data_IF_255096682645
#
_entry.id   IF_255096682645
#
_cell.length_a   1.000
_cell.length_b   1.000
_cell.length_c   1.000
_cell.angle_alpha   90.00
_cell.angle_beta   90.00
_cell.angle_gamma   90.00
#
_symmetry.space_group_name_H-M   'P 1'
#
loop_
_entity.id
_entity.type
_entity.pdbx_description
1 polymer ?
#
# COMPACT_ATOMS: atom_id res chain seq x y z
N UNK A 1 20.10 -9.72 -20.38
CA UNK A 1 19.27 -8.76 -20.46
C UNK A 1 18.87 -8.40 -18.73
N UNK A 2 19.20 -7.94 -18.35
CA UNK A 2 18.75 -7.71 -16.94
C UNK A 2 17.38 -7.01 -16.49
N UNK A 3 16.47 -7.52 -15.87
CA UNK A 3 15.28 -7.33 -16.16
C UNK A 3 15.17 -6.94 -14.33
N UNK A 4 14.16 -6.06 -13.86
CA UNK A 4 14.12 -5.01 -12.68
C UNK A 4 12.74 -5.83 -12.01
N UNK A 5 12.80 -6.96 -10.88
CA UNK A 5 11.81 -7.27 -10.12
C UNK A 5 10.66 -6.53 -9.50
N UNK A 6 9.76 -6.40 -9.82
CA UNK A 6 8.70 -5.22 -9.11
C UNK A 6 8.06 -6.02 -8.58
N UNK A 7 7.19 -5.81 -7.18
CA UNK A 7 6.12 -6.39 -6.61
C UNK A 7 4.62 -5.36 -6.68
N UNK A 8 4.25 -5.62 -6.76
CA UNK A 8 2.52 -5.19 -6.74
C UNK A 8 1.99 -5.61 -5.25
N UNK A 9 1.38 -5.09 -4.43
CA UNK A 9 0.67 -4.87 -3.32
C UNK A 9 -0.65 -4.35 -3.74
N UNK A 10 -1.81 -4.85 -2.65
CA UNK A 10 -3.61 -4.87 -2.94
C UNK A 10 -3.31 -4.68 -1.86
N UNK A 11 -4.26 -3.44 -1.20
CA UNK A 11 -4.10 -2.99 0.15
C UNK A 11 -5.46 -2.34 0.29
N UNK A 12 -6.56 -3.22 1.40
CA UNK A 12 -7.32 -1.88 1.88
C UNK A 12 -7.48 -1.21 2.77
N UNK A 13 -7.97 -0.13 2.52
CA UNK A 13 -7.94 1.05 3.67
C UNK A 13 -9.42 1.25 4.46
N UNK A 14 -9.62 0.73 5.82
CA UNK A 14 -10.61 0.81 6.14
C UNK A 14 -10.66 1.68 7.19
N UNK A 15 -11.42 3.22 6.68
CA UNK A 15 -11.56 4.21 7.38
C UNK A 15 -12.13 4.18 8.84
N UNK A 16 -11.29 4.77 9.65
CA UNK A 16 -12.03 5.20 11.00
C UNK A 16 -12.64 6.33 11.04
N UNK A 17 -14.20 6.59 10.15
CA UNK A 17 -14.45 7.90 9.89
C UNK A 17 -15.13 7.87 8.86
N UNK A 18 -15.31 8.71 8.47
CA UNK A 18 -16.53 10.05 7.02
C UNK A 18 -15.56 10.14 5.93
N UNK A 19 -13.76 9.71 6.40
CA UNK A 19 -12.98 10.67 5.09
C UNK A 19 -12.82 9.60 4.36
N UNK A 20 -12.78 10.08 2.95
CA UNK A 20 -12.14 9.34 1.96
C UNK A 20 -10.84 9.95 1.42
N UNK A 21 -10.13 9.50 1.70
CA UNK A 21 -8.41 10.13 1.56
C UNK A 21 -8.33 11.02 -0.23
N UNK A 22 -7.69 11.98 -0.17
CA UNK A 22 -7.30 12.06 -1.81
C UNK A 22 -6.07 11.47 -2.17
N UNK A 23 -5.85 10.83 -3.53
CA UNK A 23 -4.80 9.90 -3.59
C UNK A 23 -3.27 10.33 -3.34
N UNK A 24 -3.28 11.91 -3.57
CA UNK A 24 -1.94 12.34 -3.29
C UNK A 24 -1.45 12.30 -1.98
N UNK A 25 -2.60 12.96 -1.03
CA UNK A 25 -2.20 12.47 0.47
C UNK A 25 -1.75 11.28 1.28
N UNK A 26 -2.14 10.40 0.29
CA UNK A 26 -2.01 8.92 0.87
C UNK A 26 -0.82 8.45 0.57
N UNK A 27 -0.08 8.99 -0.75
CA UNK A 27 1.12 8.40 -1.19
C UNK A 27 2.43 9.09 -0.41
N UNK A 28 1.68 10.41 0.23
CA UNK A 28 2.56 11.45 0.98
C UNK A 28 2.65 10.59 2.38
N UNK A 29 1.62 10.59 2.61
CA UNK A 29 1.27 9.71 4.32
C UNK A 29 2.30 8.42 3.98
N UNK A 30 2.41 7.68 3.30
CA UNK A 30 2.62 6.27 2.85
C UNK A 30 4.33 5.98 2.70
N UNK A 31 5.00 7.44 2.51
CA UNK A 31 6.48 8.19 2.24
C UNK A 31 6.84 8.65 3.58
N UNK A 32 6.15 9.23 4.35
CA UNK A 32 6.36 10.19 5.45
C UNK A 32 6.39 8.45 6.32
N UNK A 33 5.70 7.66 6.48
CA UNK A 33 5.82 6.75 7.39
C UNK A 33 7.03 5.67 7.35
N UNK A 34 7.45 5.37 5.77
CA UNK A 34 8.74 5.11 5.21
C UNK A 34 9.87 5.68 6.48
N UNK A 35 9.55 6.56 5.96
CA UNK A 35 10.67 7.84 6.39
C UNK A 35 10.89 7.18 7.73
N UNK A 36 9.71 7.70 8.69
CA UNK A 36 9.40 7.94 9.79
C UNK A 36 9.99 6.67 10.91
N UNK A 37 9.38 5.46 10.21
CA UNK A 37 9.72 4.17 10.61
C UNK A 37 11.13 3.46 10.48
N UNK A 38 11.35 3.51 9.23
CA UNK A 38 12.58 2.86 8.69
C UNK A 38 13.45 3.69 8.34
N UNK A 39 13.75 4.92 8.28
CA UNK A 39 14.76 5.96 8.10
C UNK A 39 14.71 6.21 6.49
N UNK A 40 15.59 7.45 5.88
CA UNK A 40 15.89 7.73 4.90
C UNK A 40 16.51 6.35 4.13
N UNK A 41 17.51 5.50 4.43
CA UNK A 41 17.73 4.51 3.95
C UNK A 41 16.56 3.35 3.48
N UNK A 42 15.59 3.41 3.89
CA UNK A 42 14.39 2.27 3.60
C UNK A 42 13.36 3.33 2.47
N UNK A 43 13.56 4.20 1.86
CA UNK A 43 13.29 4.92 0.16
C UNK A 43 14.35 4.93 -0.11
N UNK A 44 14.68 4.10 -1.03
CA UNK A 44 15.90 4.10 -2.65
C UNK A 44 15.79 4.37 -3.37
N UNK A 45 14.18 3.98 -3.32
CA UNK A 45 13.12 3.63 -4.63
C UNK A 45 12.24 5.06 -5.27
N UNK A 46 12.51 5.89 -5.91
CA UNK A 46 11.50 6.59 -6.48
C UNK A 46 10.21 6.52 -7.00
N UNK A 47 9.58 5.61 -7.20
CA UNK A 47 8.63 4.77 -7.64
C UNK A 47 7.31 5.62 -8.25
N UNK A 48 6.45 6.53 -8.51
CA UNK A 48 5.57 7.45 -8.73
C UNK A 48 4.23 6.69 -8.08
N UNK A 49 4.63 5.51 -8.07
CA UNK A 49 3.35 4.43 -7.56
C UNK A 49 3.79 3.23 -6.70
N UNK A 50 2.83 2.57 -5.99
CA UNK A 50 3.19 1.43 -4.60
C UNK A 50 3.89 0.42 -5.60
N UNK A 51 4.76 0.86 -6.66
CA UNK A 51 5.65 -0.72 -6.95
C UNK A 51 6.92 -0.74 -6.40
N UNK A 52 7.00 -1.66 -5.56
CA UNK A 52 8.48 -1.57 -4.71
C UNK A 52 9.04 -2.27 -5.41
N UNK A 53 10.54 -2.13 -5.53
CA UNK A 53 11.56 -3.55 -5.81
C UNK A 53 11.46 -4.37 -5.12
N UNK A 54 10.73 -5.79 -5.54
CA UNK A 54 11.40 -6.97 -4.72
C UNK A 54 12.16 -7.14 -3.47
N UNK A 55 13.02 -6.90 -3.67
CA UNK A 55 14.18 -7.01 -2.59
C UNK A 55 13.85 -5.79 -1.30
N UNK A 56 12.73 -4.79 -1.30
CA UNK A 56 12.49 -3.91 -0.41
C UNK A 56 10.89 -4.20 0.32
N UNK A 57 10.24 -5.05 -0.54
CA UNK A 57 8.55 -5.64 0.02
C UNK A 57 8.38 -5.27 1.26
N UNK A 58 9.27 -5.78 2.01
CA UNK A 58 9.45 -6.09 3.60
C UNK A 58 8.67 -4.79 4.49
N UNK A 59 9.73 -3.98 3.73
CA UNK A 59 10.22 -2.44 4.41
C UNK A 59 8.78 -1.76 4.08
N UNK A 60 8.52 -1.79 2.08
CA UNK A 60 7.22 -1.54 2.42
C UNK A 60 5.77 -1.79 3.12
N UNK A 61 5.72 -3.50 3.26
CA UNK A 61 4.74 -4.31 3.96
C UNK A 61 4.95 -3.44 5.32
N UNK A 62 5.91 -3.28 5.84
CA UNK A 62 5.96 -2.52 6.93
C UNK A 62 5.36 -1.07 7.48
N UNK A 63 6.20 -0.62 6.59
CA UNK A 63 5.59 0.86 6.66
C UNK A 63 3.86 0.67 6.64
N UNK A 64 3.25 -0.05 5.74
CA UNK A 64 1.98 0.23 5.44
C UNK A 64 1.42 -0.45 6.25
N UNK A 65 1.50 -1.26 7.23
CA UNK A 65 1.27 -1.71 8.55
C UNK A 65 1.23 -0.93 9.54
N UNK A 66 1.83 -0.24 9.71
CA UNK A 66 2.27 1.28 10.67
C UNK A 66 1.46 2.35 10.38
N UNK A 67 1.25 2.50 9.25
CA UNK A 67 0.33 3.74 8.43
C UNK A 67 -1.04 3.26 9.62
N UNK A 68 -1.09 4.50 10.80
CA UNK A 68 -2.37 4.97 11.42
C UNK A 68 -3.47 6.29 11.14
N UNK A 69 -2.59 7.38 10.35
CA UNK A 69 -3.19 8.62 10.02
C UNK A 69 -2.62 8.77 8.39
N UNK A 70 -3.40 9.27 7.55
CA UNK A 70 -2.85 9.98 6.44
C UNK A 70 -3.11 11.90 7.04
N UNK A 71 -1.67 12.24 6.61
CA UNK A 71 -1.35 14.15 6.87
C UNK A 71 -2.82 14.46 5.83
N UNK A 72 -3.33 15.64 6.37
CA UNK A 72 -4.20 16.18 5.92
C UNK A 72 -6.09 16.70 6.61
N UNK A 73 -6.50 15.31 6.89
CA UNK A 73 -7.73 15.28 7.45
C UNK A 73 -7.83 14.87 8.57
N UNK A 74 -6.77 14.26 9.44
CA UNK A 74 -6.63 13.54 10.83
C UNK A 74 -7.48 12.44 10.88
N UNK A 75 -8.08 11.99 9.86
CA UNK A 75 -8.95 10.52 9.90
C UNK A 75 -7.75 9.21 10.10
N UNK A 76 -8.43 8.24 10.96
CA UNK A 76 -7.26 7.29 11.17
C UNK A 76 -7.78 6.10 10.03
N UNK A 77 -7.10 5.31 9.74
CA UNK A 77 -7.37 3.91 8.63
C UNK A 77 -6.40 2.64 9.40
N UNK A 78 -6.89 1.81 9.09
CA UNK A 78 -6.91 0.78 9.59
C UNK A 78 -6.22 -0.04 8.09
N UNK A 79 -4.85 -0.45 7.93
CA UNK A 79 -4.52 -0.57 6.62
C UNK A 79 -4.44 -2.37 6.91
N UNK A 80 -5.01 -2.90 5.44
CA UNK A 80 -4.84 -4.65 5.62
C UNK A 80 -4.37 -4.72 4.28
N UNK A 81 -3.12 -5.31 4.22
CA UNK A 81 -2.62 -5.47 3.03
C UNK A 81 -2.96 -7.09 2.97
N UNK A 82 -3.95 -6.87 1.76
CA UNK A 82 -4.78 -8.56 1.60
C UNK A 82 -4.09 -9.20 0.54
N UNK A 83 -2.91 -8.43 -0.43
CA UNK A 83 -1.93 -9.22 -1.67
C UNK A 83 -0.55 -8.98 -1.67
N UNK A 84 0.27 -9.61 -2.31
CA UNK A 84 1.90 -9.52 -2.80
C UNK A 84 1.66 -10.20 -3.98
N UNK A 85 1.87 -9.14 -5.06
CA UNK A 85 1.34 -9.89 -6.65
C UNK A 85 2.72 -9.49 -7.38
N UNK A 86 3.54 -10.45 -8.00
CA UNK A 86 5.00 -10.17 -8.81
C UNK A 86 4.11 -9.52 -10.26
N UNK A 87 3.13 -9.26 -10.73
CA UNK A 87 2.26 -9.26 -12.06
C UNK A 87 0.98 -7.90 -11.30
N UNK A 88 0.99 -7.29 -12.29
CA UNK A 88 -0.15 -6.37 -12.27
C UNK A 88 -1.68 -7.64 -12.44
N UNK A 89 -1.41 -8.39 -13.40
CA UNK A 89 -2.59 -8.94 -13.84
C UNK A 89 -3.06 -9.95 -12.39
N UNK A 90 -2.10 -10.93 -11.78
CA UNK A 90 -2.35 -10.87 -10.54
C UNK A 90 -3.15 -10.50 -9.50
N UNK A 91 -2.36 -9.15 -9.34
CA UNK A 91 -3.31 -8.27 -8.62
C UNK A 91 -4.63 -8.10 -8.50
N UNK A 92 -4.92 -8.16 -9.98
CA UNK A 92 -5.63 -7.05 -10.62
C UNK A 92 -6.73 -8.43 -10.13
N UNK A 93 -6.36 -9.89 -10.76
CA UNK A 93 -7.29 -11.33 -10.19
C UNK A 93 -7.65 -11.20 -9.31
N UNK A 94 -6.34 -11.13 -7.24
CA UNK A 94 -6.69 -10.97 -6.89
C UNK A 94 -7.99 -9.93 -6.35
N UNK A 95 -8.16 -8.48 -6.58
CA UNK A 95 -9.02 -7.73 -6.20
C UNK A 95 -10.39 -8.14 -6.73
N UNK A 96 -10.45 -8.53 -7.85
CA UNK A 96 -11.75 -9.29 -8.36
C UNK A 96 -12.18 -10.44 -7.86
N UNK A 97 -11.63 -11.43 -7.16
CA UNK A 97 -11.70 -12.36 -6.37
C UNK A 97 -12.05 -11.81 -4.61
N UNK A 98 -11.55 -10.55 -4.12
CA UNK A 98 -11.70 -10.03 -3.11
C UNK A 98 -13.26 -9.44 -3.04
N UNK A 99 -13.99 -8.56 -4.17
CA UNK A 99 -14.49 -7.79 -4.33
C UNK A 99 -15.54 -9.22 -3.90
N UNK A 100 -15.90 -10.17 -5.10
CA UNK A 100 -16.67 -11.13 -5.04
C UNK A 100 -17.05 -11.52 -3.96
N UNK A 101 -16.19 -11.84 -3.37
CA UNK A 101 -16.24 -12.49 -1.54
C UNK A 101 -17.00 -11.56 -0.81
N UNK A 102 -17.04 -10.27 -0.62
CA UNK A 102 -17.64 -9.36 -0.19
C UNK A 102 -18.79 -9.48 -0.55
N UNK A 103 -19.44 -9.17 -1.92
CA UNK A 103 -20.40 -8.92 -2.17
C UNK A 103 -21.55 -10.47 -1.86
N UNK A 104 -20.63 -11.98 -2.26
CA UNK A 104 -21.47 -12.96 -1.62
C UNK A 104 -21.36 -13.07 0.08
N UNK A 105 -20.87 -12.54 1.21
CA UNK A 105 -20.92 -12.22 2.04
C UNK A 105 -21.61 -11.74 2.20
N UNK A 106 -22.43 -10.54 1.60
CA UNK A 106 -23.79 -9.89 1.88
C UNK A 106 -25.04 -10.44 1.48
#
# INVERSE_FOLDING_TARGET
>A
VVRFKSCWFFVELIPVGQANPLEEHLWAAIKQSVINDFGDTGWESPAPSLTVARDQYKIAWGSITLLSSIEGEGTRYIPHVMSLAGTIKQAQLAAIGHNCEAIARR
#
